data_IF_001491009796
#
_entry.id   IF_001491009796
#
_cell.length_a   1.000
_cell.length_b   1.000
_cell.length_c   1.000
_cell.angle_alpha   90.00
_cell.angle_beta   90.00
_cell.angle_gamma   90.00
#
_symmetry.space_group_name_H-M   'P 1'
#
loop_
_entity.id
_entity.type
_entity.pdbx_description
1 polymer ?
#
# COMPACT_ATOMS: atom_id res chain seq x y z
N UNK A 1 -15.69 -9.85 -5.59
CA UNK A 1 -14.87 -9.29 -5.25
C UNK A 1 -14.59 -9.35 -3.35
N UNK A 2 -13.47 -9.83 -3.15
CA UNK A 2 -12.95 -9.63 -1.50
C UNK A 2 -12.96 -7.91 -1.02
N UNK A 3 -13.27 -7.41 -0.57
CA UNK A 3 -13.05 -5.66 0.00
C UNK A 3 -11.94 -5.95 0.99
N UNK A 4 -10.98 -7.15 1.39
CA UNK A 4 -9.95 -7.63 2.42
C UNK A 4 -8.65 -6.94 1.55
N UNK A 5 -8.36 -7.30 0.13
CA UNK A 5 -7.28 -6.55 -0.31
C UNK A 5 -7.02 -4.75 -0.06
N UNK A 6 -7.87 -4.16 -0.59
CA UNK A 6 -8.35 -2.70 -0.74
C UNK A 6 -8.16 -2.36 0.73
N UNK A 7 -9.14 -2.81 2.05
CA UNK A 7 -9.15 -2.24 3.26
C UNK A 7 -7.75 -2.58 4.33
N UNK A 8 -6.86 -3.51 3.90
CA UNK A 8 -5.89 -3.76 4.28
C UNK A 8 -4.72 -3.09 3.55
N UNK A 9 -4.80 -2.32 2.37
CA UNK A 9 -4.18 -1.76 1.82
C UNK A 9 -4.47 -0.46 2.48
N UNK A 10 -5.31 0.70 2.30
CA UNK A 10 -5.57 2.15 2.89
C UNK A 10 -5.46 1.99 3.98
N UNK A 11 -5.56 0.75 5.24
CA UNK A 11 -5.33 1.22 6.40
C UNK A 11 -3.91 0.81 6.68
N UNK A 12 -2.90 0.28 5.99
CA UNK A 12 -1.02 0.27 5.72
C UNK A 12 -0.78 1.62 5.47
N UNK A 13 -1.16 2.15 4.48
CA UNK A 13 -0.56 3.13 3.47
C UNK A 13 -0.57 4.13 5.15
N UNK A 14 -1.82 4.16 5.96
CA UNK A 14 -2.00 5.47 6.36
C UNK A 14 -1.19 5.24 7.79
N UNK A 15 -1.32 4.04 7.97
CA UNK A 15 -0.10 3.66 9.28
C UNK A 15 1.50 3.71 8.55
N UNK A 16 1.66 3.54 7.66
CA UNK A 16 2.45 3.26 7.04
C UNK A 16 3.70 4.34 6.24
N UNK A 17 2.82 5.16 5.74
CA UNK A 17 3.20 6.10 4.92
C UNK A 17 2.82 7.78 5.80
N UNK A 18 3.81 8.29 6.75
CA UNK A 18 3.06 9.45 7.27
C UNK A 18 3.22 10.31 6.78
N UNK A 19 2.29 11.38 7.09
CA UNK A 19 2.07 12.55 6.03
C UNK A 19 2.89 13.45 5.81
N UNK A 20 3.71 12.98 7.05
CA UNK A 20 5.23 14.18 6.72
C UNK A 20 6.28 13.62 5.62
N UNK A 21 6.32 12.56 5.61
CA UNK A 21 7.48 11.78 5.04
C UNK A 21 7.28 12.24 3.62
N UNK A 22 8.31 12.81 2.53
CA UNK A 22 7.77 13.07 1.21
C UNK A 22 8.75 12.51 0.33
N UNK A 23 7.86 12.44 -0.66
CA UNK A 23 8.68 11.28 -1.35
C UNK A 23 10.28 10.96 -1.56
N UNK A 24 11.04 12.18 -0.98
CA UNK A 24 12.55 11.70 -0.69
C UNK A 24 13.06 10.89 0.62
N UNK A 25 11.97 10.00 0.92
CA UNK A 25 12.51 9.61 2.70
C UNK A 25 12.45 7.76 1.92
N UNK A 26 11.51 7.48 1.37
CA UNK A 26 11.02 6.53 1.36
C UNK A 26 10.84 5.75 -0.10
N UNK A 27 11.22 4.68 -0.74
CA UNK A 27 10.92 4.70 -1.96
C UNK A 27 9.87 3.70 -2.40
N UNK A 28 9.01 3.63 -3.55
CA UNK A 28 7.59 3.24 -3.57
C UNK A 28 8.21 1.76 -3.65
N UNK A 29 9.29 1.10 -4.05
CA UNK A 29 9.44 -0.23 -4.29
C UNK A 29 9.50 -0.57 -2.81
N UNK A 30 10.45 0.04 -2.29
CA UNK A 30 10.91 -0.68 -0.14
C UNK A 30 9.09 -0.47 0.14
N UNK A 31 8.23 0.50 -0.17
CA UNK A 31 6.85 -0.19 0.51
C UNK A 31 5.75 -0.43 0.23
N UNK A 32 6.61 -1.30 -0.90
CA UNK A 32 5.41 -1.91 -1.95
C UNK A 32 5.84 -3.59 -1.54
N UNK A 33 7.59 -3.57 -1.21
CA UNK A 33 8.04 -4.91 -0.62
C UNK A 33 7.43 -5.13 1.03
N UNK A 34 7.61 -4.31 1.71
CA UNK A 34 7.39 -3.95 3.09
C UNK A 34 5.63 -4.34 2.77
N UNK A 35 5.15 -4.13 2.49
CA UNK A 35 3.04 -4.26 2.07
C UNK A 35 2.59 -5.45 1.64
N UNK A 36 3.85 -6.06 0.93
CA UNK A 36 3.69 -7.78 0.89
C UNK A 36 4.31 -8.28 1.74
N UNK A 37 4.89 -7.87 2.52
CA UNK A 37 5.52 -8.84 3.98
C UNK A 37 4.57 -8.63 4.86
N UNK A 38 3.69 -7.70 4.74
CA UNK A 38 2.96 -7.66 6.06
C UNK A 38 1.61 -8.14 5.71
N UNK A 39 1.14 -8.10 4.59
CA UNK A 39 -0.12 -8.87 4.12
C UNK A 39 -0.06 -10.40 4.24
N UNK A 40 1.58 -11.09 4.01
CA UNK A 40 1.28 -12.43 4.54
C UNK A 40 1.71 -12.41 5.70
N UNK A 41 1.70 -11.81 6.53
CA UNK A 41 2.11 -12.27 7.99
C UNK A 41 0.56 -12.19 8.62
N UNK A 42 -0.12 -11.50 7.79
CA UNK A 42 -1.81 -11.66 8.33
C UNK A 42 -2.90 -12.61 7.32
N UNK A 43 -1.50 -13.25 6.68
CA UNK A 43 -2.81 -14.26 5.99
C UNK A 43 -2.99 -13.60 4.42
N UNK A 44 -3.13 -12.51 4.16
CA UNK A 44 -3.55 -12.08 2.84
C UNK A 44 -1.93 -12.37 1.94
N UNK A 45 -2.83 -12.94 0.12
CA UNK A 45 -1.99 -13.11 -0.52
C UNK A 45 -1.62 -12.06 -1.27
N UNK A 46 -0.35 -11.53 -1.92
CA UNK A 46 0.16 -10.35 -2.92
C UNK A 46 -0.98 -10.56 -3.99
N UNK A 47 -1.40 -11.98 -4.61
CA UNK A 47 -2.39 -12.04 -5.45
C UNK A 47 -3.69 -11.24 -5.29
N UNK A 48 -4.63 -11.77 -3.84
CA UNK A 48 -5.43 -11.29 -3.75
C UNK A 48 -5.64 -9.92 -3.50
N UNK A 49 -4.50 -9.28 -3.46
CA UNK A 49 -4.25 -7.68 -3.17
C UNK A 49 -4.61 -7.20 -4.39
N UNK A 50 -3.82 -7.42 -5.46
CA UNK A 50 -3.85 -7.27 -6.73
C UNK A 50 -4.59 -7.14 -7.48
N UNK A 51 -5.15 -8.33 -7.35
CA UNK A 51 -6.68 -8.78 -7.78
C UNK A 51 -8.31 -7.61 -7.23
N UNK A 52 -7.86 -7.43 -5.94
CA UNK A 52 -8.72 -6.25 -5.22
C UNK A 52 -8.69 -5.24 -5.63
N UNK A 53 -7.12 -4.63 -5.87
CA UNK A 53 -7.34 -2.90 -5.90
C UNK A 53 -6.56 -2.70 -7.29
N UNK A 54 -5.75 -3.80 -7.85
CA UNK A 54 -4.79 -3.82 -9.02
C UNK A 54 -3.71 -3.52 -8.97
N UNK A 55 -3.15 -2.38 -9.60
CA UNK A 55 -1.67 -1.80 -9.53
C UNK A 55 -1.21 -1.41 -7.84
N UNK A 56 -0.63 -2.87 -7.11
CA UNK A 56 -0.57 -1.79 -5.82
C UNK A 56 0.53 -0.91 -5.59
N UNK A 57 1.69 -1.13 -6.76
CA UNK A 57 2.45 0.17 -6.88
C UNK A 57 1.77 1.26 -7.19
N UNK A 58 0.55 1.76 -8.66
CA UNK A 58 0.23 2.65 -8.37
C UNK A 58 -0.73 3.13 -7.32
N UNK A 59 -1.69 2.54 -6.77
CA UNK A 59 -2.21 3.20 -5.10
C UNK A 59 -1.01 3.59 -3.95
N UNK A 60 0.56 3.06 -4.17
CA UNK A 60 1.33 3.85 -2.94
C UNK A 60 1.04 5.18 -3.70
N UNK A 61 2.02 5.28 -5.12
CA UNK A 61 2.59 6.03 -5.61
C UNK A 61 1.57 7.31 -5.47
N UNK A 62 0.41 6.60 -5.63
CA UNK A 62 -0.93 7.59 -5.85
C UNK A 62 -1.06 8.20 -4.67
N UNK A 63 -1.00 7.81 -3.57
CA UNK A 63 -1.17 8.35 -2.43
C UNK A 63 0.02 8.96 -2.16
N UNK A 64 0.93 8.17 -2.26
CA UNK A 64 2.11 9.62 -2.05
C UNK A 64 2.34 10.82 -2.67
N UNK A 65 1.52 11.13 -3.96
CA UNK A 65 1.48 11.89 -4.74
C UNK A 65 0.48 13.05 -4.80
N UNK A 66 -0.77 12.18 -4.33
CA UNK A 66 -1.98 12.93 -3.77
C UNK A 66 -1.69 13.57 -2.20
N UNK A 67 -0.96 13.85 -1.77
CA UNK A 67 -0.87 14.43 -0.44
C UNK A 67 -1.11 15.91 -0.27
N UNK A 68 -1.87 16.27 -0.85
CA UNK A 68 -2.50 17.70 -1.18
C UNK A 68 -4.26 17.58 -1.74
N UNK A 69 -4.83 17.17 -0.22
CA UNK A 69 -6.11 18.27 -0.15
C UNK A 69 -6.19 17.92 1.19
#
# INVERSE_FOLDING_TARGET
MSTRGTNFLDQWIRNNVPKTAGPDIISVAELTQKLFADAKAIGISSIEIEEDTGSVYEAILDAIVHHEI
#
